data_IF_601530468428
#
_entry.id   IF_601530468428
#
_cell.length_a   1.000
_cell.length_b   1.000
_cell.length_c   1.000
_cell.angle_alpha   90.00
_cell.angle_beta   90.00
_cell.angle_gamma   90.00
#
_symmetry.space_group_name_H-M   'P 1'
#
loop_
_entity.id
_entity.type
_entity.pdbx_description
1 polymer ?
#
# COMPACT_ATOMS: atom_id res chain seq x y z
N UNK A 1 2.36 -15.84 -18.27
CA UNK A 1 1.41 -15.26 -19.10
C UNK A 1 0.09 -14.87 -18.30
N UNK A 2 -0.25 -14.06 -17.42
CA UNK A 2 -1.74 -14.19 -16.77
C UNK A 2 -2.66 -13.31 -17.41
N UNK A 3 -3.29 -13.26 -18.03
CA UNK A 3 -4.58 -12.73 -18.46
C UNK A 3 -5.21 -11.83 -17.46
N UNK A 4 -4.85 -10.36 -17.83
CA UNK A 4 -5.40 -9.32 -17.29
C UNK A 4 -6.72 -8.87 -18.13
N UNK A 5 -7.99 -9.59 -17.14
CA UNK A 5 -9.06 -8.67 -17.35
C UNK A 5 -9.48 -7.49 -17.87
N UNK A 6 -10.01 -7.26 -19.14
CA UNK A 6 -10.19 -6.16 -19.51
C UNK A 6 -10.83 -4.52 -18.88
N UNK A 7 -11.26 -5.23 -17.87
CA UNK A 7 -12.55 -3.97 -16.75
C UNK A 7 -11.11 -3.64 -16.09
N UNK A 8 -9.47 -3.06 -16.05
CA UNK A 8 -8.63 -2.77 -15.54
C UNK A 8 -8.16 -1.19 -15.64
N UNK A 9 -8.58 -1.13 -16.88
CA UNK A 9 -8.01 0.25 -17.81
C UNK A 9 -8.55 1.59 -16.92
N UNK A 10 -7.78 2.46 -17.05
CA UNK A 10 -7.92 3.87 -16.95
C UNK A 10 -9.19 4.58 -17.77
N UNK A 11 -10.33 4.25 -17.33
CA UNK A 11 -11.36 5.10 -17.62
C UNK A 11 -11.87 6.43 -17.09
N UNK A 12 -11.87 7.36 -18.29
CA UNK A 12 -12.72 8.96 -17.67
C UNK A 12 -14.33 8.98 -17.61
N UNK A 13 -14.84 8.82 -16.31
CA UNK A 13 -15.88 9.66 -16.09
C UNK A 13 -16.81 10.52 -16.42
N UNK A 14 -17.46 10.86 -16.58
CA UNK A 14 -18.62 11.94 -17.05
C UNK A 14 -18.54 13.07 -16.00
N UNK A 15 -17.72 12.89 -14.66
CA UNK A 15 -17.53 13.71 -13.61
C UNK A 15 -16.28 14.11 -14.15
N UNK A 16 -15.20 13.71 -15.12
CA UNK A 16 -14.05 14.48 -16.16
C UNK A 16 -13.06 13.95 -14.83
N UNK A 17 -12.97 12.64 -13.94
CA UNK A 17 -12.64 12.18 -13.35
C UNK A 17 -11.89 11.09 -14.10
N UNK A 18 -10.52 10.57 -13.77
CA UNK A 18 -10.21 9.15 -13.98
C UNK A 18 -9.93 8.50 -12.84
N UNK A 19 -10.72 6.93 -13.38
CA UNK A 19 -10.83 6.50 -12.23
C UNK A 19 -10.66 4.85 -12.47
N UNK A 20 -9.78 4.05 -11.98
CA UNK A 20 -9.46 2.54 -12.32
C UNK A 20 -9.23 1.27 -10.95
N UNK A 21 -9.69 0.66 -11.08
CA UNK A 21 -9.42 -0.49 -10.04
C UNK A 21 -8.40 -1.68 -10.29
N UNK A 22 -7.42 -1.50 -9.23
CA UNK A 22 -6.00 -2.48 -9.56
C UNK A 22 -6.03 -3.30 -8.45
N UNK A 23 -5.71 -4.79 -8.69
CA UNK A 23 -5.42 -6.00 -7.63
C UNK A 23 -4.19 -6.02 -7.71
N UNK A 24 -3.78 -5.55 -6.47
CA UNK A 24 -2.41 -6.24 -6.07
C UNK A 24 -2.04 -7.09 -5.43
N UNK A 25 -1.52 -8.48 -5.98
CA UNK A 25 -1.20 -9.52 -5.39
C UNK A 25 -0.18 -9.93 -4.23
N UNK A 26 -0.78 -9.62 -3.14
CA UNK A 26 -0.07 -9.98 -1.94
C UNK A 26 1.26 -10.23 -1.59
N UNK A 27 0.97 -11.72 -2.37
CA UNK A 27 2.45 -12.63 -2.59
C UNK A 27 3.40 -11.57 -2.99
N UNK A 28 3.44 -10.71 -3.92
CA UNK A 28 4.14 -9.95 -5.25
C UNK A 28 4.96 -8.88 -3.86
N UNK A 29 4.19 -8.54 -2.73
CA UNK A 29 4.27 -6.89 -1.88
C UNK A 29 3.84 -7.33 -0.42
N UNK A 30 4.85 -8.56 0.09
CA UNK A 30 4.68 -8.12 1.59
C UNK A 30 5.09 -7.28 2.44
N UNK A 31 4.63 -6.14 2.05
CA UNK A 31 5.23 -4.61 2.33
C UNK A 31 4.61 -4.54 3.71
N UNK A 32 3.32 -5.24 3.81
CA UNK A 32 2.93 -5.44 5.27
C UNK A 32 3.89 -6.42 6.43
N UNK A 33 4.35 -7.28 5.76
CA UNK A 33 5.19 -8.37 7.08
C UNK A 33 6.55 -7.41 6.94
N UNK A 34 7.06 -7.27 6.03
CA UNK A 34 8.16 -6.12 6.23
C UNK A 34 7.77 -5.26 7.01
N UNK A 35 7.06 -4.22 7.01
CA UNK A 35 7.11 -3.16 8.28
C UNK A 35 6.64 -3.96 9.99
N UNK A 36 6.25 -4.64 10.17
CA UNK A 36 5.64 -5.56 10.97
C UNK A 36 6.77 -5.89 11.10
N UNK A 37 7.30 -6.68 10.48
CA UNK A 37 9.09 -7.36 11.44
C UNK A 37 10.14 -5.86 11.36
N UNK A 38 9.86 -4.95 10.94
CA UNK A 38 10.92 -4.00 11.19
C UNK A 38 10.48 -3.45 12.22
N UNK A 39 9.24 -2.99 12.64
CA UNK A 39 8.93 -2.13 13.64
C UNK A 39 9.05 -2.96 14.54
N UNK A 40 9.15 -4.32 14.71
CA UNK A 40 9.13 -5.82 15.90
C UNK A 40 10.46 -5.17 16.15
N UNK A 41 11.73 -5.55 14.67
CA UNK A 41 12.84 -5.89 15.27
C UNK A 41 13.36 -4.41 15.71
N UNK A 42 13.27 -3.31 15.37
CA UNK A 42 13.90 -2.12 16.12
C UNK A 42 13.49 -2.33 17.42
N UNK A 43 12.32 -2.41 17.45
CA UNK A 43 11.68 -2.82 19.24
C UNK A 43 12.47 -3.37 20.40
N UNK A 44 12.65 -5.07 19.45
CA UNK A 44 13.58 -6.05 20.66
C UNK A 44 14.85 -6.04 20.15
N UNK A 45 15.48 -5.02 19.42
CA UNK A 45 17.09 -4.85 18.97
C UNK A 45 17.76 -3.51 20.28
N UNK A 46 16.43 -3.17 20.33
CA UNK A 46 16.74 -2.09 21.14
C UNK A 46 16.88 -2.40 22.74
N UNK A 47 15.75 -3.09 23.06
CA UNK A 47 15.74 -3.36 24.50
C UNK A 47 17.07 -4.91 24.58
N UNK A 48 17.41 -5.24 23.88
CA UNK A 48 18.51 -6.23 23.80
C UNK A 48 19.88 -5.18 23.50
N UNK A 49 20.14 -4.30 22.90
CA UNK A 49 21.18 -3.31 23.28
C UNK A 49 21.09 -3.02 24.55
N UNK A 50 19.91 -1.78 25.25
CA UNK A 50 19.42 -1.23 26.71
C UNK A 50 20.35 -2.68 27.79
N UNK A 51 19.65 -4.16 27.46
CA UNK A 51 20.31 -5.01 28.47
C UNK A 51 21.90 -5.13 28.84
N UNK A 52 21.74 -5.47 26.86
CA UNK A 52 23.62 -5.40 27.12
C UNK A 52 24.59 -4.40 27.90
N UNK A 53 23.76 -2.81 27.72
CA UNK A 53 24.34 -2.08 28.07
C UNK A 53 24.41 -2.06 30.20
N UNK A 54 23.80 -2.70 30.28
CA UNK A 54 23.39 -2.76 31.94
C UNK A 54 24.27 -4.39 32.46
N UNK A 55 23.99 -4.69 31.98
CA UNK A 55 25.25 -6.37 32.11
C UNK A 55 26.54 -5.96 31.99
N UNK A 56 26.67 -5.01 30.58
CA UNK A 56 28.36 -4.51 30.63
C UNK A 56 28.55 -3.66 31.55
N UNK A 57 28.01 -2.96 31.89
CA UNK A 57 28.04 -1.49 33.55
C UNK A 57 28.50 -2.56 34.99
N UNK A 58 27.69 -3.67 34.86
CA UNK A 58 27.70 -4.33 36.35
C UNK A 58 28.39 -5.55 36.64
N UNK A 59 29.02 -6.55 35.66
CA UNK A 59 29.56 -7.87 35.45
C UNK A 59 30.84 -7.66 34.87
N UNK A 60 30.94 -6.82 33.68
CA UNK A 60 31.87 -6.33 32.60
C UNK A 60 31.31 -7.68 31.96
N UNK A 61 31.34 -7.47 30.34
CA UNK A 61 30.93 -8.02 28.91
C UNK A 61 31.89 -8.88 29.02
N UNK A 62 31.57 -10.18 29.48
CA UNK A 62 31.62 -11.71 29.40
C UNK A 62 31.40 -12.34 28.27
N UNK A 63 31.93 -13.18 27.28
CA UNK A 63 31.24 -13.47 25.73
C UNK A 63 30.29 -14.51 26.12
N UNK A 64 30.65 -15.09 27.53
CA UNK A 64 29.38 -16.29 27.84
C UNK A 64 27.99 -15.79 28.66
N UNK A 65 28.29 -14.54 29.68
CA UNK A 65 27.05 -13.62 29.88
C UNK A 65 26.06 -12.90 28.74
N UNK A 66 26.88 -12.59 27.53
CA UNK A 66 26.14 -11.99 26.28
C UNK A 66 25.73 -13.19 25.75
N UNK A 67 26.76 -14.52 25.48
CA UNK A 67 25.78 -15.21 24.64
C UNK A 67 24.48 -16.32 25.28
N UNK A 68 24.74 -16.28 26.33
CA UNK A 68 23.78 -17.22 27.23
C UNK A 68 22.10 -16.37 27.36
N UNK A 69 22.50 -14.54 27.77
CA UNK A 69 21.31 -14.03 27.08
C UNK A 69 20.70 -13.86 25.85
N UNK A 70 21.55 -13.33 25.07
CA UNK A 70 21.17 -13.42 23.43
C UNK A 70 20.85 -14.67 22.88
N UNK A 71 21.50 -15.76 23.30
CA UNK A 71 20.49 -17.25 23.15
C UNK A 71 18.90 -16.77 23.20
N UNK A 72 18.43 -16.97 24.62
CA UNK A 72 17.46 -16.55 24.80
C UNK A 72 16.55 -15.71 23.96
N UNK A 73 17.37 -14.75 24.12
CA UNK A 73 16.70 -13.36 22.98
C UNK A 73 16.43 -13.49 21.53
N UNK A 74 17.17 -14.19 21.21
CA UNK A 74 16.91 -15.04 19.75
C UNK A 74 16.11 -16.23 19.47
N UNK A 75 15.64 -17.22 20.67
CA UNK A 75 14.63 -18.16 20.02
C UNK A 75 13.25 -17.10 20.23
N UNK A 76 12.94 -16.55 21.30
CA UNK A 76 12.13 -15.38 21.69
C UNK A 76 11.50 -14.63 20.18
N UNK A 77 12.99 -13.75 19.55
CA UNK A 77 12.45 -13.13 18.52
C UNK A 77 11.93 -14.42 17.08
N UNK A 78 12.74 -15.67 17.43
CA UNK A 78 12.62 -16.63 16.30
C UNK A 78 10.73 -17.13 16.66
N UNK A 79 10.33 -17.02 17.91
CA UNK A 79 9.38 -17.97 17.88
C UNK A 79 8.20 -16.55 17.65
N UNK A 80 8.27 -15.23 17.91
CA UNK A 80 7.72 -13.69 17.60
C UNK A 80 7.95 -14.17 15.85
N UNK A 81 8.53 -14.19 15.38
CA UNK A 81 8.91 -14.16 13.88
C UNK A 81 7.70 -15.04 13.29
N UNK A 82 7.87 -16.94 13.44
CA UNK A 82 7.16 -17.59 13.16
C UNK A 82 5.74 -17.56 13.35
N UNK A 83 5.05 -16.99 14.65
CA UNK A 83 3.89 -16.61 14.89
C UNK A 83 3.57 -15.58 13.82
N UNK A 84 3.95 -14.27 13.98
CA UNK A 84 3.88 -13.24 12.71
C UNK A 84 3.64 -13.75 11.36
N UNK A 85 4.37 -14.99 10.42
CA UNK A 85 4.75 -15.56 9.40
C UNK A 85 2.84 -16.33 9.73
N UNK A 86 2.50 -16.94 10.69
CA UNK A 86 1.19 -18.06 10.18
C UNK A 86 0.07 -16.84 10.43
N UNK A 87 0.05 -15.55 11.16
CA UNK A 87 -0.81 -14.22 11.27
C UNK A 87 -0.78 -13.95 9.68
N UNK A 88 0.37 -13.68 9.24
CA UNK A 88 0.23 -13.50 8.06
C UNK A 88 -0.39 -14.01 6.61
N UNK A 89 0.21 -15.75 7.16
CA UNK A 89 -0.38 -16.61 6.03
C UNK A 89 -2.21 -16.44 6.22
N UNK A 90 -2.28 -16.66 7.19
CA UNK A 90 -3.89 -16.54 7.76
C UNK A 90 -4.84 -15.49 7.09
N UNK A 91 -4.34 -14.74 7.31
CA UNK A 91 -4.51 -12.70 6.58
C UNK A 91 -4.62 -13.61 5.32
N UNK A 92 -3.63 -13.51 4.61
CA UNK A 92 -3.54 -13.89 2.77
C UNK A 92 -4.25 -14.58 2.51
N UNK A 93 -5.09 -15.69 3.47
CA UNK A 93 -5.23 -16.49 3.06
C UNK A 93 -7.17 -16.41 2.72
N UNK A 94 -7.40 -15.52 4.19
CA UNK A 94 -8.39 -14.92 3.82
C UNK A 94 -8.86 -13.93 3.02
N UNK A 95 -8.12 -13.28 2.70
CA UNK A 95 -7.46 -12.11 1.81
C UNK A 95 -7.59 -12.97 -0.03
N UNK A 96 -7.69 -14.12 0.15
CA UNK A 96 -7.66 -15.04 -1.12
C UNK A 96 -6.25 -14.21 -2.16
N UNK A 97 -5.24 -13.53 -1.00
CA UNK A 97 -3.91 -13.55 -1.76
C UNK A 97 -4.06 -12.07 -2.73
N UNK A 98 -5.62 -11.61 -2.08
CA UNK A 98 -5.40 -10.37 -3.20
C UNK A 98 -5.95 -9.03 -2.47
N UNK A 99 -5.76 -7.82 -2.67
CA UNK A 99 -5.84 -6.67 -2.22
C UNK A 99 -6.93 -5.77 -3.49
N UNK A 100 -7.76 -4.92 -3.37
CA UNK A 100 -8.37 -4.30 -4.24
C UNK A 100 -8.26 -2.73 -4.21
N UNK A 101 -7.29 -2.32 -4.93
CA UNK A 101 -7.13 -0.44 -4.94
C UNK A 101 -7.72 0.19 -6.11
N UNK A 102 -8.62 1.37 -5.38
CA UNK A 102 -9.43 2.55 -6.33
C UNK A 102 -8.63 3.42 -6.40
N UNK A 103 -8.12 3.86 -7.60
CA UNK A 103 -7.57 5.00 -8.07
C UNK A 103 -8.79 6.13 -8.54
N UNK A 104 -8.62 7.23 -7.94
CA UNK A 104 -9.40 8.34 -8.64
C UNK A 104 -7.75 9.31 -8.48
N UNK A 105 -7.97 10.23 -10.19
CA UNK A 105 -6.99 11.22 -10.57
C UNK A 105 -8.05 12.29 -10.84
N UNK A 106 -7.35 13.15 -10.91
CA UNK A 106 -7.74 14.63 -11.38
C UNK A 106 -6.41 15.47 -11.86
N UNK A 107 -6.86 16.87 -12.79
CA UNK A 107 -5.72 17.77 -12.44
C UNK A 107 -5.48 17.89 -11.71
N UNK A 108 -5.48 17.96 -10.34
CA UNK A 108 -4.78 18.64 -9.19
C UNK A 108 -4.42 17.70 -8.00
N UNK A 109 -5.38 16.24 -8.09
CA UNK A 109 -4.94 15.60 -7.07
C UNK A 109 -5.21 13.88 -7.89
N UNK A 110 -4.55 13.18 -7.02
CA UNK A 110 -4.50 11.26 -7.02
C UNK A 110 -4.82 11.11 -5.67
N UNK A 111 -5.64 10.30 -5.65
CA UNK A 111 -6.77 9.79 -4.39
C UNK A 111 -6.10 8.25 -4.55
N UNK A 112 -5.62 7.64 -3.49
CA UNK A 112 -5.14 6.22 -3.28
C UNK A 112 -6.28 6.44 -2.15
N UNK A 113 -7.13 4.82 -2.53
CA UNK A 113 -8.81 4.39 -1.72
C UNK A 113 -8.00 2.59 -1.88
N UNK A 114 -7.76 2.61 -0.42
CA UNK A 114 -7.68 0.94 -0.10
C UNK A 114 -9.01 0.28 0.06
N UNK A 115 -9.65 -0.21 -0.30
CA UNK A 115 -11.00 -0.39 -0.21
C UNK A 115 -11.06 -2.08 0.97
N UNK A 116 -11.77 -1.88 1.75
CA UNK A 116 -12.44 -2.74 3.02
C UNK A 116 -12.10 -4.28 2.07
N UNK A 117 -12.05 -5.15 3.06
CA UNK A 117 -11.77 -6.42 3.26
C UNK A 117 -12.12 -7.57 1.83
N UNK A 118 -13.84 -6.81 2.29
CA UNK A 118 -14.51 -7.93 1.60
C UNK A 118 -15.43 -7.01 0.00
N UNK A 119 -14.92 -6.09 -0.33
CA UNK A 119 -14.80 -5.55 -1.50
C UNK A 119 -14.79 -6.38 -2.76
N UNK A 120 -15.18 -7.29 -3.72
CA UNK A 120 -15.00 -7.87 -5.12
C UNK A 120 -14.32 -6.37 -5.91
N UNK A 121 -13.76 -6.40 -6.72
CA UNK A 121 -13.23 -5.57 -8.01
C UNK A 121 -14.28 -5.15 -8.72
N UNK A 122 -15.18 -6.07 -9.21
CA UNK A 122 -17.06 -5.76 -9.64
C UNK A 122 -17.98 -5.36 -9.30
N UNK A 123 -17.93 -5.30 -7.39
CA UNK A 123 -18.89 -4.25 -6.99
C UNK A 123 -17.85 -3.39 -6.52
N UNK A 124 -16.65 -2.77 -6.47
CA UNK A 124 -15.98 -1.13 -6.67
C UNK A 124 -16.73 -1.21 -8.17
N UNK A 125 -16.30 -1.27 -9.06
CA UNK A 125 -16.73 -1.12 -10.35
C UNK A 125 -17.96 -0.80 -10.40
N UNK A 126 -19.06 -1.63 -10.45
CA UNK A 126 -20.49 -1.34 -10.42
C UNK A 126 -21.18 -0.45 -9.46
N UNK A 127 -20.44 0.18 -8.42
CA UNK A 127 -20.41 1.38 -7.61
C UNK A 127 -20.21 2.25 -8.26
N UNK A 128 -18.89 2.76 -9.20
CA UNK A 128 -18.47 3.62 -9.29
C UNK A 128 -19.43 4.36 -10.53
N UNK A 129 -19.90 2.92 -11.65
CA UNK A 129 -20.66 3.19 -12.60
C UNK A 129 -21.92 3.92 -12.19
N UNK A 130 -22.82 3.45 -10.90
CA UNK A 130 -23.51 3.47 -10.50
C UNK A 130 -23.76 5.47 -10.02
N UNK A 131 -22.61 5.81 -9.30
CA UNK A 131 -22.11 7.28 -8.88
C UNK A 131 -21.71 8.00 -9.85
N UNK A 132 -21.33 7.32 -10.95
CA UNK A 132 -21.20 8.32 -12.32
C UNK A 132 -22.43 8.29 -12.51
N UNK A 133 -23.33 7.44 -13.13
CA UNK A 133 -24.83 7.52 -13.68
C UNK A 133 -25.84 8.40 -12.79
N UNK A 134 -25.81 8.49 -11.44
CA UNK A 134 -26.30 9.20 -10.57
C UNK A 134 -25.95 10.89 -10.80
N UNK A 135 -24.56 10.72 -10.95
CA UNK A 135 -24.23 12.38 -11.00
C UNK A 135 -23.79 12.86 -12.88
N UNK A 136 -24.37 12.01 -13.58
CA UNK A 136 -24.93 12.45 -14.80
C UNK A 136 -26.10 12.18 -15.01
N UNK A 137 -27.12 12.59 -14.10
CA UNK A 137 -28.25 12.29 -14.25
C UNK A 137 -29.37 10.95 -14.36
N UNK A 138 -28.68 9.90 -13.78
CA UNK A 138 -29.66 8.72 -14.45
C UNK A 138 -29.30 8.20 -12.89
N UNK A 139 -30.63 8.47 -12.11
CA UNK A 139 -30.98 7.97 -10.89
C UNK A 139 -30.85 6.49 -10.37
N UNK A 140 -29.90 5.16 -10.65
CA UNK A 140 -29.97 4.03 -9.88
C UNK A 140 -29.27 3.64 -9.35
N UNK A 141 -29.68 3.69 -8.08
CA UNK A 141 -29.30 2.85 -6.68
C UNK A 141 -27.84 2.80 -6.43
N UNK A 142 -27.62 4.09 -5.38
CA UNK A 142 -26.34 4.13 -5.08
C UNK A 142 -26.29 4.13 -3.12
N UNK A 143 -25.66 2.54 -3.33
CA UNK A 143 -25.74 2.25 -1.91
C UNK A 143 -24.63 2.56 -1.21
N UNK A 144 -24.92 2.68 0.41
CA UNK A 144 -24.03 2.93 1.64
C UNK A 144 -22.47 2.54 1.61
N UNK A 145 -22.38 1.62 1.00
CA UNK A 145 -21.08 0.81 0.74
C UNK A 145 -20.05 1.60 0.51
N UNK A 146 -20.10 2.54 -0.24
CA UNK A 146 -18.90 3.40 -0.66
C UNK A 146 -18.14 3.99 0.80
N UNK A 147 -19.24 4.55 0.94
CA UNK A 147 -18.53 5.78 1.93
C UNK A 147 -18.23 4.63 3.58
N UNK A 148 -18.36 3.83 3.45
CA UNK A 148 -17.29 3.00 4.75
C UNK A 148 -15.78 2.65 4.51
N UNK A 149 -16.10 3.03 2.54
CA UNK A 149 -14.42 2.79 2.07
C UNK A 149 -13.17 3.61 2.41
N UNK A 150 -14.05 4.52 3.44
CA UNK A 150 -13.06 6.22 3.12
C UNK A 150 -11.94 5.92 4.36
N UNK A 151 -11.80 5.23 5.36
CA UNK A 151 -11.02 4.95 6.45
C UNK A 151 -9.42 3.90 6.11
N UNK A 152 -8.95 4.63 4.88
CA UNK A 152 -7.58 4.26 4.59
C UNK A 152 -7.51 4.66 3.05
N UNK A 153 -8.13 6.22 2.75
CA UNK A 153 -7.87 7.15 1.74
C UNK A 153 -6.23 7.73 1.84
N UNK A 154 -5.46 8.18 0.59
CA UNK A 154 -4.30 8.60 0.99
C UNK A 154 -4.42 9.66 -0.54
N UNK A 155 -4.50 11.15 -0.37
CA UNK A 155 -4.45 11.78 -0.82
C UNK A 155 -3.48 12.36 -1.16
N UNK A 156 -3.09 12.64 -2.78
CA UNK A 156 -1.55 13.45 -3.36
C UNK A 156 -1.61 14.41 -3.87
N UNK A 157 -1.94 15.63 -4.04
CA UNK A 157 -1.82 16.99 -4.16
C UNK A 157 -0.45 17.23 -5.45
N UNK A 158 -1.15 16.91 -6.43
CA UNK A 158 -0.11 17.23 -7.47
C UNK A 158 1.30 18.33 -7.34
N UNK A 159 0.50 19.99 -7.38
CA UNK A 159 1.29 20.87 -7.00
C UNK A 159 2.66 20.36 -5.79
N UNK A 160 2.27 19.43 -5.06
CA UNK A 160 3.00 19.41 -3.53
C UNK A 160 3.97 18.19 -4.08
N UNK A 161 4.11 17.37 -5.24
CA UNK A 161 4.36 16.06 -5.31
C UNK A 161 6.13 16.60 -5.70
N UNK A 162 7.03 16.48 -4.85
CA UNK A 162 8.13 16.74 -4.37
C UNK A 162 8.80 15.68 -5.73
N UNK A 163 8.61 14.63 -5.75
CA UNK A 163 9.43 13.48 -6.58
C UNK A 163 8.70 12.56 -6.97
N UNK A 164 8.72 12.07 -8.43
CA UNK A 164 8.08 11.26 -9.53
C UNK A 164 8.71 10.03 -9.70
N UNK A 165 9.18 8.58 -9.28
CA UNK A 165 9.72 7.57 -9.49
C UNK A 165 9.01 6.59 -10.04
N UNK A 166 9.34 6.37 -11.53
CA UNK A 166 8.36 5.57 -12.25
C UNK A 166 9.40 3.73 -11.78
N UNK A 167 8.59 2.87 -11.56
CA UNK A 167 8.77 1.46 -11.13
C UNK A 167 7.92 0.76 -12.34
N UNK A 168 8.44 -0.11 -13.81
CA UNK A 168 7.45 -0.62 -15.06
C UNK A 168 7.65 -1.85 -14.12
N UNK A 169 8.44 -2.65 -13.47
CA UNK A 169 8.71 -3.92 -13.25
C UNK A 169 8.01 -4.08 -12.39
N UNK A 170 7.20 -2.89 -11.75
CA UNK A 170 6.38 -3.43 -10.56
C UNK A 170 4.76 -3.22 -11.21
N UNK A 171 4.63 -2.29 -12.18
CA UNK A 171 3.33 -1.39 -12.61
C UNK A 171 2.96 -0.58 -11.56
N UNK A 172 3.90 0.30 -11.05
CA UNK A 172 3.95 1.26 -10.24
C UNK A 172 5.15 2.44 -9.97
N UNK A 173 3.71 3.75 -9.75
CA UNK A 173 4.46 5.01 -9.77
C UNK A 173 4.26 5.58 -8.19
N UNK A 174 5.39 5.82 -7.79
CA UNK A 174 6.07 6.45 -6.19
C UNK A 174 5.58 7.64 -6.34
N UNK A 175 4.64 8.44 -5.45
CA UNK A 175 4.45 9.82 -5.61
C UNK A 175 4.57 10.25 -4.42
N UNK A 176 5.91 10.91 -4.38
CA UNK A 176 6.63 11.58 -3.05
C UNK A 176 6.14 12.78 -2.82
N UNK A 177 5.34 13.37 -1.79
CA UNK A 177 4.93 14.33 -1.06
C UNK A 177 6.57 14.77 0.02
N UNK A 178 6.50 15.88 0.72
CA UNK A 178 7.32 16.51 1.62
C UNK A 178 6.85 14.81 3.09
N UNK A 179 5.77 15.20 3.09
CA UNK A 179 5.13 14.44 4.41
C UNK A 179 4.08 13.57 4.21
N UNK A 180 4.06 13.08 2.49
CA UNK A 180 3.13 11.78 2.41
C UNK A 180 3.83 11.47 1.27
N UNK A 181 3.76 9.31 1.32
CA UNK A 181 4.25 9.07 0.03
C UNK A 181 2.76 8.44 0.06
N UNK A 182 2.69 8.48 -1.67
CA UNK A 182 1.89 7.65 -2.25
C UNK A 182 2.17 6.61 -3.37
N UNK A 183 1.79 5.70 -3.25
CA UNK A 183 2.21 4.13 -4.13
C UNK A 183 0.78 4.26 -5.37
N UNK A 184 1.00 4.32 -6.57
CA UNK A 184 0.15 4.53 -7.41
C UNK A 184 0.43 3.09 -8.53
N UNK A 185 -0.31 2.05 -8.37
CA UNK A 185 -0.56 0.81 -9.52
C UNK A 185 -1.41 1.11 -10.48
N UNK A 186 -0.71 1.24 -11.78
CA UNK A 186 -1.19 1.39 -12.84
C UNK A 186 -0.99 -0.22 -13.86
N UNK A 187 -2.30 -0.08 -14.31
CA UNK A 187 -1.99 -1.30 -15.66
C UNK A 187 -1.28 -0.86 -16.94
N UNK A 188 -0.40 -1.98 -16.76
CA UNK A 188 0.86 -1.79 -17.93
C UNK A 188 0.37 -1.07 -18.83
N UNK A 189 -0.43 -1.31 -19.81
CA UNK A 189 -1.23 -0.54 -20.77
C UNK A 189 -1.07 0.72 -20.50
N UNK A 190 -1.38 1.22 -19.69
CA UNK A 190 -1.79 2.62 -18.83
C UNK A 190 -0.55 3.51 -18.71
N UNK A 191 0.29 2.49 -18.28
CA UNK A 191 1.62 2.74 -17.33
C UNK A 191 2.08 4.61 -17.83
N UNK A 192 2.22 4.71 -19.26
CA UNK A 192 2.95 5.67 -20.05
C UNK A 192 1.89 6.74 -19.85
N UNK A 193 0.25 6.08 -20.25
CA UNK A 193 -0.63 7.60 -20.25
C UNK A 193 -0.53 8.23 -19.11
N UNK A 194 -0.29 7.74 -17.60
CA UNK A 194 -0.26 7.94 -15.98
C UNK A 194 0.61 8.33 -15.95
N UNK A 195 1.85 8.11 -16.09
CA UNK A 195 3.16 8.68 -15.73
C UNK A 195 3.09 10.51 -16.45
N UNK A 196 2.92 10.38 -17.61
CA UNK A 196 2.70 11.84 -18.28
C UNK A 196 2.11 12.27 -18.07
N UNK A 197 0.34 12.08 -18.04
CA UNK A 197 -0.59 12.82 -16.80
C UNK A 197 0.41 13.32 -15.43
N UNK A 198 0.97 12.56 -14.81
CA UNK A 198 1.55 13.44 -13.87
C UNK A 198 2.36 13.97 -13.73
N UNK A 199 3.57 13.78 -15.25
CA UNK A 199 4.98 14.76 -15.07
C UNK A 199 4.07 16.06 -15.75
N UNK A 200 3.15 16.04 -16.66
CA UNK A 200 2.51 17.84 -17.07
C UNK A 200 2.24 18.28 -15.76
N UNK A 201 1.15 17.83 -14.79
CA UNK A 201 0.39 18.60 -13.78
C UNK A 201 1.25 18.61 -12.87
N UNK A 202 2.68 17.66 -12.29
CA UNK A 202 3.53 17.89 -10.97
C UNK A 202 4.53 18.84 -11.53
N UNK A 203 4.04 20.42 -11.28
CA UNK A 203 4.95 21.17 -11.86
C UNK A 203 6.32 21.79 -11.13
N UNK A 204 6.42 20.77 -9.58
CA UNK A 204 7.64 21.36 -8.59
C UNK A 204 8.16 19.97 -8.07
N UNK A 205 7.83 18.67 -8.79
CA UNK A 205 8.39 17.47 -8.76
C UNK A 205 9.45 17.04 -9.62
N UNK A 206 10.49 16.67 -8.95
CA UNK A 206 12.10 16.05 -9.95
C UNK A 206 11.74 14.69 -10.39
N UNK A 207 11.55 14.89 -11.83
CA UNK A 207 11.70 14.34 -12.78
C UNK A 207 12.64 13.33 -12.96
N UNK A 208 12.73 11.47 -13.03
CA UNK A 208 13.64 11.14 -12.68
C UNK A 208 13.74 9.83 -13.78
#
# INVERSE_FOLDING_TARGET
MKKQSPDSRVTLYPDGKYRWVYEVPMLKNPSILIDVYKVLGISFGLVWLFNVLIIGCEDGLTLDSLWGFSSGFLILMAVFAVIGYVAYVIVAWTYGWKYVVLFEMDEKEIKHQQMPLQVKKAKVLGALTALAGAAAGRPGVVGTGILASTRFSSTSILENVARLIPCRRMNLIKVNQLLNKNRIYVPEEDFDFVYDFLCQHCTKAKKK
#
